data_IF_386578843093
#
_entry.id   IF_386578843093
#
_cell.length_a   1.000
_cell.length_b   1.000
_cell.length_c   1.000
_cell.angle_alpha   90.00
_cell.angle_beta   90.00
_cell.angle_gamma   90.00
#
_symmetry.space_group_name_H-M   'P 1'
#
loop_
_entity.id
_entity.type
_entity.pdbx_description
1 polymer ?
#
# COMPACT_ATOMS: atom_id res chain seq x y z
N UNK A 1 -14.69 13.40 12.44
CA UNK A 1 -15.20 12.59 11.47
C UNK A 1 -16.52 13.01 10.60
N UNK A 2 -17.29 13.55 11.65
CA UNK A 2 -18.68 14.61 10.64
C UNK A 2 -19.02 15.55 9.70
N UNK A 3 -17.73 16.11 9.99
CA UNK A 3 -17.41 17.02 8.73
C UNK A 3 -17.23 16.31 7.38
N UNK A 4 -16.19 15.39 7.34
CA UNK A 4 -16.22 14.50 6.08
C UNK A 4 -17.64 13.42 5.37
N UNK A 5 -18.03 13.37 6.46
CA UNK A 5 -19.25 12.63 5.96
C UNK A 5 -20.00 13.12 5.53
N UNK A 6 -20.65 14.34 6.09
CA UNK A 6 -21.69 15.63 5.29
C UNK A 6 -20.48 15.67 4.06
N UNK A 7 -19.64 16.03 3.61
CA UNK A 7 -18.99 16.17 2.30
C UNK A 7 -19.18 15.06 1.27
N UNK A 8 -19.06 13.70 1.69
CA UNK A 8 -19.11 12.41 1.03
C UNK A 8 -20.33 12.19 1.00
N UNK A 9 -21.65 12.48 1.83
CA UNK A 9 -23.02 12.61 1.39
C UNK A 9 -23.53 13.94 0.55
N UNK A 10 -22.82 14.74 0.91
CA UNK A 10 -23.37 15.71 -0.22
C UNK A 10 -24.60 15.19 -1.55
N UNK A 11 -25.06 16.07 -2.06
CA UNK A 11 -25.34 15.60 -4.10
C UNK A 11 -24.72 16.98 -5.06
N UNK A 12 -24.60 17.81 -4.32
CA UNK A 12 -23.95 18.70 -5.28
C UNK A 12 -22.45 19.13 -5.62
N UNK A 13 -21.62 17.74 -4.52
CA UNK A 13 -20.08 17.41 -5.15
C UNK A 13 -20.43 16.25 -6.47
N UNK A 14 -19.20 16.50 -6.99
CA UNK A 14 -19.52 15.41 -8.13
C UNK A 14 -19.09 13.93 -7.49
N UNK A 15 -18.98 12.84 -8.03
CA UNK A 15 -18.19 11.96 -8.01
C UNK A 15 -16.74 11.43 -7.53
N UNK A 16 -16.36 12.10 -8.70
CA UNK A 16 -14.29 12.32 -9.26
C UNK A 16 -13.66 13.43 -7.85
N UNK A 17 -14.62 14.13 -7.78
CA UNK A 17 -13.89 15.30 -6.56
C UNK A 17 -14.75 14.52 -4.88
N UNK A 18 -14.81 13.58 -4.58
CA UNK A 18 -15.56 12.97 -3.75
C UNK A 18 -14.26 11.53 -3.67
N UNK A 19 -14.07 11.15 -4.97
CA UNK A 19 -12.61 10.47 -4.74
C UNK A 19 -11.45 10.89 -4.79
N UNK A 20 -11.00 12.48 -5.47
CA UNK A 20 -9.96 13.11 -5.14
C UNK A 20 -10.18 13.51 -3.37
N UNK A 21 -11.15 13.53 -3.03
CA UNK A 21 -10.99 14.13 -1.03
C UNK A 21 -10.44 12.58 -0.21
N UNK A 22 -11.40 11.47 -0.87
CA UNK A 22 -11.38 10.09 -0.12
C UNK A 22 -8.85 9.95 -0.19
N UNK A 23 -8.75 10.06 -1.30
CA UNK A 23 -6.96 9.92 -1.81
C UNK A 23 -6.52 11.21 -0.93
N UNK A 24 -7.38 12.20 -1.06
CA UNK A 24 -6.40 13.51 -0.34
C UNK A 24 -6.25 13.13 1.28
N UNK A 25 -6.93 12.94 1.22
CA UNK A 25 -7.50 13.15 3.42
C UNK A 25 -7.75 11.40 4.16
N UNK A 26 -8.23 10.70 3.83
CA UNK A 26 -8.45 9.54 4.13
C UNK A 26 -7.22 8.66 4.20
N UNK A 27 -6.42 8.19 2.80
CA UNK A 27 -5.63 7.66 2.53
C UNK A 27 -4.04 7.66 2.79
N UNK A 28 -4.09 9.09 3.39
CA UNK A 28 -2.41 9.95 3.92
C UNK A 28 -2.41 9.20 5.81
N UNK A 29 -3.80 9.22 6.14
CA UNK A 29 -3.78 9.12 7.89
C UNK A 29 -3.45 7.16 7.75
N UNK A 30 -4.26 6.26 7.12
CA UNK A 30 -4.51 5.18 6.96
C UNK A 30 -2.62 5.01 6.75
N UNK A 31 -2.06 5.69 5.31
CA UNK A 31 -0.72 4.99 4.87
C UNK A 31 0.36 5.24 6.12
N UNK A 32 -0.07 5.84 6.83
CA UNK A 32 1.06 6.76 7.55
C UNK A 32 1.90 5.98 7.96
N UNK A 33 3.21 6.15 7.83
CA UNK A 33 4.38 5.24 8.38
C UNK A 33 4.21 3.72 7.96
N UNK A 34 3.75 3.44 6.61
CA UNK A 34 3.55 2.14 5.84
C UNK A 34 4.66 1.79 4.96
N UNK A 35 5.44 2.43 4.88
CA UNK A 35 7.02 1.76 4.15
C UNK A 35 7.53 1.11 4.92
N UNK A 36 7.60 1.26 6.72
CA UNK A 36 8.08 0.40 7.59
C UNK A 36 7.76 -0.45 7.86
N UNK A 37 6.26 -0.72 7.66
CA UNK A 37 5.47 -1.93 7.90
C UNK A 37 6.01 -3.20 6.82
N UNK A 38 6.05 -4.62 8.32
CA UNK A 38 5.84 -5.84 7.41
C UNK A 38 4.47 -5.98 7.27
N UNK A 39 4.14 -6.23 6.18
CA UNK A 39 2.67 -6.81 5.94
C UNK A 39 2.21 -8.18 5.28
N UNK A 40 1.59 -9.03 6.24
CA UNK A 40 1.16 -10.22 5.35
C UNK A 40 0.10 -10.31 5.05
N UNK A 41 0.29 -11.23 3.85
CA UNK A 41 -1.07 -11.36 3.21
C UNK A 41 -2.72 -10.86 3.85
N UNK A 42 -3.12 -11.48 5.15
CA UNK A 42 -4.50 -10.88 5.69
C UNK A 42 -4.32 -9.55 6.21
N UNK A 43 -3.09 -9.12 6.29
CA UNK A 43 -2.78 -7.50 6.04
C UNK A 43 -3.50 -6.85 5.28
N UNK A 44 -3.08 -7.52 4.03
CA UNK A 44 -3.37 -6.44 2.56
C UNK A 44 -5.07 -6.68 2.69
N UNK A 45 -5.43 -7.94 2.67
CA UNK A 45 -7.06 -8.53 2.71
C UNK A 45 -7.46 -7.31 3.26
N UNK A 46 -7.16 -6.98 4.85
CA UNK A 46 -7.99 -6.45 5.61
C UNK A 46 -7.93 -4.45 4.99
N UNK A 47 -6.39 -4.39 4.25
CA UNK A 47 -6.37 -3.09 3.71
C UNK A 47 -7.19 -3.15 2.63
N UNK A 48 -7.94 -3.92 1.61
CA UNK A 48 -8.34 -4.29 0.35
C UNK A 48 -9.99 -3.74 0.78
N UNK A 49 -10.15 -4.53 1.79
CA UNK A 49 -11.58 -4.47 2.26
C UNK A 49 -12.23 -3.28 3.07
N UNK A 50 -10.98 -2.27 3.58
CA UNK A 50 -10.74 -1.24 4.15
C UNK A 50 -11.22 -0.15 2.81
N UNK A 51 -10.20 -0.41 1.79
CA UNK A 51 -10.55 0.66 0.36
C UNK A 51 -12.02 0.24 -0.12
N UNK A 52 -12.60 -1.55 -0.33
CA UNK A 52 -13.86 -1.49 -0.97
C UNK A 52 -15.31 -0.68 0.30
N UNK A 53 -14.89 -0.60 1.78
CA UNK A 53 -15.39 0.11 2.18
C UNK A 53 -15.86 1.52 2.21
N UNK A 54 -14.76 1.92 1.98
CA UNK A 54 -14.42 3.64 1.27
C UNK A 54 -15.81 3.69 0.15
N UNK A 55 -15.42 2.85 -0.80
CA UNK A 55 -15.75 3.10 -1.90
C UNK A 55 -17.02 2.92 -2.28
N UNK A 56 -17.60 2.10 -1.18
CA UNK A 56 -19.12 1.40 -1.29
C UNK A 56 -19.75 2.73 -0.56
N UNK A 57 -19.36 3.54 0.94
CA UNK A 57 -19.86 4.33 1.46
C UNK A 57 -19.95 5.10 0.85
N UNK A 58 -19.06 5.72 0.03
CA UNK A 58 -19.10 7.28 -1.40
C UNK A 58 -20.09 7.11 -2.21
N UNK A 59 -20.31 5.60 -2.90
CA UNK A 59 -21.83 5.72 -3.85
C UNK A 59 -22.72 5.21 -2.79
N UNK A 60 -22.97 4.93 -1.45
CA UNK A 60 -24.08 4.81 -0.64
C UNK A 60 -24.65 3.26 -1.17
N UNK A 61 -24.05 2.58 -1.50
CA UNK A 61 -24.03 1.29 -1.12
C UNK A 61 -24.08 0.36 -0.52
N UNK A 62 -25.85 -0.39 0.18
CA UNK A 62 -25.68 -0.92 1.26
C UNK A 62 -24.65 -2.05 1.35
N UNK A 63 -23.83 -2.23 2.09
CA UNK A 63 -23.53 -3.96 1.69
C UNK A 63 -24.78 -4.99 1.72
N UNK A 64 -25.47 -4.65 2.01
CA UNK A 64 -26.75 -5.48 1.71
C UNK A 64 -26.92 -5.76 0.28
N UNK A 65 -26.78 -4.71 -0.34
CA UNK A 65 -27.17 -4.84 -1.72
C UNK A 65 -25.74 -5.69 -2.26
N UNK A 66 -26.33 -6.64 -3.17
CA UNK A 66 -25.41 -7.92 -3.72
C UNK A 66 -24.86 -7.54 -5.01
N UNK A 67 -23.69 -6.33 -4.89
CA UNK A 67 -23.06 -5.67 -5.88
C UNK A 67 -21.68 -5.69 -5.68
N UNK A 68 -20.73 -6.62 -6.78
CA UNK A 68 -19.68 -7.13 -6.67
C UNK A 68 -18.88 -5.95 -6.64
N UNK A 69 -17.71 -5.92 -5.81
CA UNK A 69 -16.47 -5.34 -5.94
C UNK A 69 -15.85 -4.71 -7.37
N UNK A 70 -16.04 -5.62 -8.25
CA UNK A 70 -15.60 -4.82 -9.14
C UNK A 70 -16.38 -4.23 -9.79
N UNK A 71 -17.44 -4.13 -9.92
CA UNK A 71 -18.79 -3.33 -10.50
C UNK A 71 -18.40 -1.60 -9.67
N UNK A 72 -18.03 -2.00 -8.49
CA UNK A 72 -17.78 -0.84 -8.00
C UNK A 72 -16.06 -0.06 -8.15
N UNK A 73 -15.85 -0.28 -8.71
CA UNK A 73 -14.34 -0.41 -8.88
C UNK A 73 -14.13 0.48 -10.33
N UNK A 74 -14.88 -0.27 -10.90
CA UNK A 74 -15.20 0.39 -12.26
C UNK A 74 -16.30 1.35 -12.28
N UNK A 75 -17.18 1.85 -11.46
CA UNK A 75 -17.98 3.09 -11.68
C UNK A 75 -16.78 4.02 -10.88
N UNK A 76 -16.18 3.88 -10.01
CA UNK A 76 -15.22 5.12 -9.14
C UNK A 76 -13.75 5.17 -9.99
N UNK A 77 -13.20 3.97 -10.54
CA UNK A 77 -12.18 4.10 -11.68
C UNK A 77 -11.07 4.87 -10.57
N UNK A 78 -10.83 4.32 -9.51
CA UNK A 78 -9.72 5.07 -8.64
C UNK A 78 -8.02 4.83 -9.31
N UNK A 79 -7.94 4.14 -10.29
CA UNK A 79 -6.72 3.85 -10.57
C UNK A 79 -6.07 3.36 -10.10
N UNK A 80 -4.86 3.36 -9.42
CA UNK A 80 -4.07 2.41 -8.44
C UNK A 80 -4.58 2.31 -6.90
N UNK A 81 -4.52 0.95 -6.79
CA UNK A 81 -5.25 0.60 -5.36
C UNK A 81 -4.33 0.99 -4.06
N UNK A 82 -4.87 1.13 -3.00
CA UNK A 82 -4.33 1.64 -1.59
C UNK A 82 -3.13 0.91 -1.77
N UNK A 83 -3.12 -0.69 -1.63
CA UNK A 83 -2.20 -1.60 -1.82
C UNK A 83 -0.74 -1.36 -2.23
N UNK A 84 -1.05 -1.00 -4.07
CA UNK A 84 -0.38 -0.36 -5.18
C UNK A 84 0.06 0.98 -4.69
N UNK A 85 -0.93 1.68 -3.57
CA UNK A 85 0.13 2.93 -3.11
C UNK A 85 0.86 2.81 -1.93
N UNK A 86 0.69 1.98 -1.05
CA UNK A 86 1.56 1.29 0.00
C UNK A 86 3.21 0.55 -0.99
N UNK A 87 2.52 0.07 -1.90
CA UNK A 87 3.94 -0.41 -2.11
C UNK A 87 4.91 0.26 -3.22
N UNK A 88 4.48 1.11 -3.69
CA UNK A 88 4.98 2.51 -3.93
C UNK A 88 5.74 3.07 -3.46
N UNK A 89 5.60 3.54 -1.88
CA UNK A 89 5.72 4.56 -1.27
C UNK A 89 7.34 3.26 -0.61
N UNK A 90 6.97 2.07 -0.54
CA UNK A 90 8.05 1.45 0.22
C UNK A 90 9.12 0.78 -0.85
N UNK A 91 8.71 1.21 -2.30
CA UNK A 91 9.69 0.79 -2.91
C UNK A 91 10.83 2.54 -2.99
N UNK A 92 10.31 3.22 -3.12
CA UNK A 92 10.58 4.44 -3.01
C UNK A 92 11.51 4.99 -2.08
N UNK A 93 11.24 3.89 -0.84
CA UNK A 93 12.25 4.17 0.51
C UNK A 93 13.22 3.42 0.10
N UNK A 94 13.09 2.24 -0.50
CA UNK A 94 13.74 0.89 -0.46
C UNK A 94 14.97 1.89 -1.74
N UNK A 95 14.94 2.48 -2.69
CA UNK A 95 15.28 2.85 -3.82
C UNK A 95 16.30 4.18 -2.79
N UNK A 96 15.99 4.66 -2.08
CA UNK A 96 16.77 5.71 -1.49
C UNK A 96 17.82 5.20 -0.46
N UNK A 97 17.04 3.81 0.46
CA UNK A 97 18.17 2.99 1.23
C UNK A 97 19.17 2.35 0.33
N UNK A 98 19.54 1.98 -0.72
CA UNK A 98 19.91 1.53 -1.48
C UNK A 98 21.13 2.43 -2.42
N UNK A 99 20.48 3.73 -2.59
CA UNK A 99 21.39 4.60 -3.36
C UNK A 99 22.54 5.36 -1.96
N UNK A 100 22.07 5.37 -0.62
CA UNK A 100 22.94 5.60 0.29
C UNK A 100 24.26 4.74 0.33
N UNK A 101 25.56 5.55 0.12
CA UNK A 101 26.64 4.78 0.15
C UNK A 101 27.20 4.14 1.28
N UNK A 102 26.89 4.72 2.47
CA UNK A 102 27.51 4.41 3.67
C UNK A 102 26.19 4.49 5.02
N UNK A 103 25.27 3.49 4.62
CA UNK A 103 24.17 3.71 5.51
C UNK A 103 24.21 2.14 6.67
N UNK A 104 23.92 2.70 8.09
CA UNK A 104 23.76 1.80 8.86
C UNK A 104 22.53 0.99 8.48
N UNK A 105 21.15 1.56 8.04
CA UNK A 105 20.22 1.21 8.05
C UNK A 105 20.38 0.20 6.40
N UNK A 106 20.94 0.44 5.27
CA UNK A 106 21.25 -0.19 4.32
C UNK A 106 22.32 -1.48 4.32
N UNK A 107 23.48 -1.55 5.68
CA UNK A 107 23.71 -2.62 6.11
C UNK A 107 23.04 -3.18 6.95
N UNK A 108 21.90 -3.09 7.52
CA UNK A 108 21.13 -3.79 8.56
C UNK A 108 19.94 -4.64 7.62
N UNK A 109 19.60 -3.68 6.63
CA UNK A 109 18.51 -4.36 5.59
C UNK A 109 19.23 -5.75 4.68
N UNK A 110 20.16 -5.06 4.40
CA UNK A 110 21.38 -6.32 3.14
C UNK A 110 21.66 -6.75 3.60
N UNK A 111 22.49 -6.68 5.26
CA UNK A 111 23.43 -7.64 5.81
C UNK A 111 22.24 -8.31 6.90
N UNK A 112 23.23 -9.97 5.74
CA UNK A 112 22.61 -11.19 6.95
C UNK A 112 23.36 -11.37 8.10
N UNK A 113 22.57 -10.60 9.05
CA UNK A 113 23.39 -10.48 10.84
C UNK A 113 22.96 -12.08 10.89
N UNK A 114 23.84 -12.50 10.85
CA UNK A 114 24.27 -14.07 11.13
C UNK A 114 23.08 -15.27 11.63
N UNK A 115 22.50 -15.87 10.20
CA UNK A 115 21.69 -16.63 10.24
C UNK A 115 22.33 -18.24 11.29
N UNK A 116 22.04 -17.88 12.50
CA UNK A 116 21.75 -19.06 13.76
C UNK A 116 20.42 -19.26 13.01
N UNK A 117 20.24 -20.50 12.21
CA UNK A 117 19.37 -21.28 12.32
C UNK A 117 18.29 -21.15 13.43
N UNK A 118 17.47 -20.46 13.77
CA UNK A 118 16.53 -20.87 14.77
C UNK A 118 15.53 -21.88 14.38
N UNK A 119 15.05 -23.04 14.79
CA UNK A 119 14.37 -23.98 15.35
C UNK A 119 12.79 -23.81 14.53
N UNK A 120 12.20 -23.04 13.74
CA UNK A 120 10.67 -22.46 13.85
C UNK A 120 10.25 -22.00 12.49
N UNK A 121 9.09 -21.87 12.82
CA UNK A 121 8.56 -20.76 11.64
C UNK A 121 9.52 -19.65 11.26
N UNK A 122 9.81 -19.40 10.20
CA UNK A 122 10.40 -18.28 9.50
C UNK A 122 9.63 -16.85 9.63
N UNK A 123 10.03 -15.76 10.57
CA UNK A 123 9.40 -14.89 10.29
C UNK A 123 9.78 -13.60 9.23
N UNK A 124 8.94 -13.34 8.59
CA UNK A 124 8.99 -12.75 7.50
C UNK A 124 9.46 -11.41 7.44
N UNK A 125 10.50 -10.92 6.41
CA UNK A 125 11.23 -9.92 6.66
C UNK A 125 10.98 -8.85 5.60
N UNK A 126 11.15 -7.66 6.03
CA UNK A 126 10.40 -6.23 5.58
C UNK A 126 10.92 -6.74 3.94
N UNK A 127 11.97 -7.34 3.36
CA UNK A 127 12.49 -7.30 2.00
C UNK A 127 11.68 -8.46 1.28
N UNK A 128 11.18 -9.35 2.06
CA UNK A 128 10.60 -10.41 1.23
C UNK A 128 8.95 -9.81 1.34
N UNK A 129 8.50 -9.02 1.80
CA UNK A 129 6.92 -8.15 1.21
C UNK A 129 7.13 -7.61 0.24
N UNK A 130 8.21 -7.30 -0.23
CA UNK A 130 8.72 -6.19 -1.36
C UNK A 130 8.79 -7.67 -2.96
N UNK A 131 9.63 -8.26 -2.48
CA UNK A 131 10.29 -9.41 -3.82
C UNK A 131 9.13 -10.35 -4.24
N UNK A 132 8.28 -10.72 -2.76
CA UNK A 132 7.16 -11.23 -3.16
C UNK A 132 5.97 -10.86 -3.95
N UNK A 133 5.57 -9.18 -3.62
CA UNK A 133 5.02 -8.23 -4.18
C UNK A 133 5.15 -8.09 -5.62
N UNK A 134 6.65 -8.16 -6.33
CA UNK A 134 6.80 -7.87 -7.53
C UNK A 134 7.33 -8.96 -8.73
N UNK A 135 7.61 -10.36 -7.70
CA UNK A 135 7.89 -11.83 -8.25
C UNK A 135 9.38 -11.30 -8.80
N UNK A 136 10.23 -10.92 -7.97
CA UNK A 136 11.72 -10.60 -8.47
C UNK A 136 12.50 -10.87 -7.05
N UNK A 137 13.96 -11.67 -7.90
CA UNK A 137 14.74 -11.30 -6.92
C UNK A 137 15.18 -10.05 -6.40
N UNK A 138 16.04 -10.17 -5.27
CA UNK A 138 16.40 -8.91 -4.54
C UNK A 138 17.18 -7.73 -4.89
N UNK A 139 18.34 -9.12 -5.98
CA UNK A 139 19.56 -8.46 -6.85
C UNK A 139 18.85 -7.60 -8.11
N UNK A 140 17.59 -8.27 -8.65
CA UNK A 140 17.03 -7.69 -9.63
C UNK A 140 16.50 -6.24 -9.07
N UNK A 141 16.11 -6.30 -8.34
CA UNK A 141 15.31 -5.27 -7.82
C UNK A 141 16.54 -4.51 -7.78
N UNK A 142 17.25 -4.47 -6.75
CA UNK A 142 18.67 -3.54 -6.62
C UNK A 142 18.97 -3.06 -8.15
N UNK A 143 19.19 -3.67 -8.95
CA UNK A 143 19.80 -3.20 -10.29
C UNK A 143 18.89 -2.19 -10.74
N UNK A 144 17.33 -2.37 -10.78
CA UNK A 144 16.48 -1.50 -11.28
C UNK A 144 16.55 -0.35 -10.45
N UNK A 145 16.86 -0.24 -8.94
CA UNK A 145 16.20 0.86 -8.49
C UNK A 145 17.45 2.15 -8.35
N UNK A 146 19.07 1.29 -8.66
CA UNK A 146 19.98 1.95 -9.69
C UNK A 146 19.95 2.63 -10.89
N UNK A 147 18.89 1.50 -11.57
CA UNK A 147 18.87 2.21 -13.32
C UNK A 147 17.73 3.91 -13.52
N UNK A 148 16.96 3.75 -12.35
CA UNK A 148 16.08 4.13 -12.70
C UNK A 148 16.09 5.78 -12.75
N UNK A 149 17.78 5.91 -12.37
CA UNK A 149 17.46 7.63 -12.03
C UNK A 149 18.70 8.25 -13.91
N UNK A 150 18.67 6.57 -14.56
CA UNK A 150 19.81 7.11 -15.70
C UNK A 150 19.28 7.06 -16.42
#
# INVERSE_FOLDING_TARGET
MTNLDRILKSRDITLSTKVSLVKAMVFPVVMYGCECWIMKKAECQRIDAFEQWCWRRLLRVPWTARRSNQSILKEISPGISLEGIMLKLKLQYFGHLIRRVDSLEKSLMLGGIGDRRRRGRQRMRWLDGITDSMDMSLSKLQELMMDWEA
#
